data_IF_222708237673
#
_entry.id   IF_222708237673
#
_cell.length_a   1.000
_cell.length_b   1.000
_cell.length_c   1.000
_cell.angle_alpha   90.00
_cell.angle_beta   90.00
_cell.angle_gamma   90.00
#
_symmetry.space_group_name_H-M   'P 1'
#
loop_
_entity.id
_entity.type
_entity.pdbx_description
1 polymer ?
#
# COMPACT_ATOMS: atom_id res chain seq x y z
N UNK A 1 -8.07 -11.14 -11.16
CA UNK A 1 -7.13 -10.23 -10.01
C UNK A 1 -7.50 -10.60 -8.92
N UNK A 2 -6.72 -11.12 -7.95
CA UNK A 2 -7.41 -11.21 -6.45
C UNK A 2 -7.30 -9.59 -5.98
N UNK A 3 -8.53 -9.41 -5.83
CA UNK A 3 -8.72 -7.71 -4.89
C UNK A 3 -8.43 -7.46 -3.59
N UNK A 4 -7.55 -6.45 -3.29
CA UNK A 4 -7.98 -6.19 -1.85
C UNK A 4 -8.79 -5.66 -1.40
N UNK A 5 -9.40 -6.85 0.07
CA UNK A 5 -10.13 -6.90 0.66
C UNK A 5 -10.15 -6.01 1.65
N UNK A 6 -8.84 -6.23 2.39
CA UNK A 6 -9.11 -5.31 3.89
C UNK A 6 -7.29 -5.07 4.26
N UNK A 7 -6.93 -3.94 4.66
CA UNK A 7 -5.41 -4.07 5.16
C UNK A 7 -5.38 -3.93 6.58
N UNK A 8 -4.59 -4.59 6.66
CA UNK A 8 -3.65 -5.08 8.17
C UNK A 8 -2.77 -4.08 8.43
N UNK A 9 -2.17 -3.33 9.57
CA UNK A 9 -1.38 -2.47 9.61
C UNK A 9 -0.44 -3.23 10.86
N UNK A 10 0.60 -3.03 10.88
CA UNK A 10 1.27 -3.68 12.39
C UNK A 10 2.52 -2.39 12.49
N UNK A 11 3.06 -2.95 13.49
CA UNK A 11 4.48 -2.50 13.84
C UNK A 11 5.68 -2.09 12.87
N UNK A 12 5.74 -3.24 12.25
CA UNK A 12 6.56 -3.33 10.61
C UNK A 12 6.19 -3.38 9.89
N UNK A 13 5.29 -3.76 9.24
CA UNK A 13 4.57 -4.04 7.68
C UNK A 13 3.11 -3.89 7.92
N UNK A 14 2.90 -4.14 6.58
CA UNK A 14 1.16 -3.86 6.08
C UNK A 14 1.44 -5.01 5.19
N UNK A 15 -0.32 -5.62 6.06
CA UNK A 15 -0.50 -6.75 4.89
C UNK A 15 -2.16 -6.56 4.32
N UNK A 16 -1.91 -6.76 3.17
CA UNK A 16 -3.21 -7.17 2.42
C UNK A 16 -3.87 -8.30 2.40
N UNK A 17 -5.10 -8.30 2.68
CA UNK A 17 -5.81 -9.25 2.49
C UNK A 17 -6.85 -9.52 0.94
N UNK A 18 -6.19 -10.76 0.33
CA UNK A 18 -6.93 -10.72 -1.08
C UNK A 18 -7.90 -11.16 -1.30
N UNK A 19 -9.14 -11.27 -2.10
CA UNK A 19 -10.51 -11.82 -2.57
C UNK A 19 -10.56 -13.40 -2.72
N UNK A 20 -9.13 -13.91 -2.71
CA UNK A 20 -8.97 -15.32 -2.95
C UNK A 20 -8.50 -16.25 -1.61
N UNK A 21 -8.79 -14.95 -0.41
CA UNK A 21 -8.17 -15.63 1.01
C UNK A 21 -6.73 -15.79 1.33
N UNK A 22 -5.96 -15.24 0.28
CA UNK A 22 -4.58 -15.04 0.28
C UNK A 22 -3.85 -14.22 0.84
N UNK A 23 -3.13 -13.90 1.23
CA UNK A 23 -2.10 -12.32 1.78
C UNK A 23 -0.84 -12.10 1.10
N UNK A 24 -0.83 -10.55 0.82
CA UNK A 24 0.68 -10.07 0.90
C UNK A 24 1.15 -9.19 1.62
N UNK A 25 2.78 -8.75 2.25
CA UNK A 25 2.65 -7.75 3.01
C UNK A 25 4.42 -7.47 2.14
N UNK A 26 3.87 -6.26 2.89
CA UNK A 26 5.25 -5.27 2.71
C UNK A 26 5.59 -5.02 3.82
N UNK A 27 7.11 -5.07 4.20
CA UNK A 27 7.81 -4.63 5.40
C UNK A 27 7.79 -3.05 5.33
N UNK A 28 7.76 -2.01 6.12
CA UNK A 28 8.17 -0.86 6.25
C UNK A 28 9.91 -0.42 5.73
N UNK A 29 10.65 -1.62 6.30
CA UNK A 29 12.09 -1.19 5.78
C UNK A 29 12.22 -1.56 4.52
N UNK A 30 11.55 -1.95 3.23
CA UNK A 30 11.38 -2.83 1.94
C UNK A 30 10.75 -1.19 1.42
N UNK A 31 11.77 -0.94 0.19
CA UNK A 31 11.31 -0.33 -0.96
C UNK A 31 9.68 0.53 -0.89
N UNK A 32 8.59 -0.78 -0.60
CA UNK A 32 7.66 -0.38 -1.05
C UNK A 32 6.87 -0.27 -0.22
N UNK A 33 7.13 -0.05 0.99
CA UNK A 33 6.71 0.60 2.20
C UNK A 33 7.50 1.32 3.01
N UNK A 34 8.39 2.07 2.22
CA UNK A 34 9.40 3.03 3.28
C UNK A 34 8.64 4.38 3.42
N UNK A 35 7.61 4.68 2.80
CA UNK A 35 6.91 5.65 3.49
C UNK A 35 6.24 5.70 4.57
N UNK A 36 6.08 4.70 5.13
CA UNK A 36 5.03 3.69 6.23
C UNK A 36 6.02 3.69 7.42
N UNK A 37 7.30 3.65 7.21
CA UNK A 37 8.57 3.31 8.29
C UNK A 37 8.64 4.64 9.22
N UNK A 38 8.34 6.51 8.62
CA UNK A 38 8.48 7.15 9.31
C UNK A 38 6.96 7.79 9.94
N UNK A 39 6.20 7.24 9.31
CA UNK A 39 4.90 7.74 9.76
C UNK A 39 4.18 7.54 10.97
N UNK A 40 3.62 8.01 11.89
CA UNK A 40 3.14 7.96 12.97
C UNK A 40 1.58 6.75 12.45
N UNK A 41 1.87 6.30 13.80
CA UNK A 41 0.42 5.32 13.45
C UNK A 41 -1.12 5.86 12.97
N UNK A 42 -1.56 7.05 13.39
CA UNK A 42 -2.45 7.51 13.03
C UNK A 42 -2.22 7.81 11.62
N UNK A 43 -1.19 8.54 11.25
CA UNK A 43 -1.00 8.45 9.36
C UNK A 43 -1.15 7.10 8.67
N UNK A 44 -0.38 6.17 9.38
CA UNK A 44 -0.61 4.53 8.86
C UNK A 44 -2.28 4.32 8.46
N UNK A 45 -2.62 4.80 9.25
CA UNK A 45 -4.27 4.27 9.52
C UNK A 45 -5.19 5.51 8.92
N UNK A 46 -4.31 6.08 8.19
CA UNK A 46 -5.48 7.58 7.41
C UNK A 46 -5.42 7.02 6.04
N UNK A 47 -5.41 5.99 5.58
CA UNK A 47 -5.40 5.33 4.02
C UNK A 47 -6.88 5.17 3.44
N UNK A 48 -6.78 5.32 2.22
CA UNK A 48 -7.89 4.79 1.38
C UNK A 48 -7.81 3.95 0.38
N UNK A 49 -9.00 2.88 0.08
CA UNK A 49 -8.81 1.91 -0.15
C UNK A 49 -9.42 1.74 -1.59
N UNK A 50 -9.10 2.13 -2.73
CA UNK A 50 -9.38 2.07 -4.24
C UNK A 50 -9.59 0.75 -4.93
N UNK A 51 -11.01 0.21 -4.46
CA UNK A 51 -11.39 -0.74 -4.89
C UNK A 51 -11.40 -1.59 -6.35
N UNK A 52 -11.12 -0.35 -7.41
CA UNK A 52 -11.84 -0.68 -8.59
C UNK A 52 -10.39 -1.18 -9.01
N UNK A 53 -9.01 -0.96 -8.82
CA UNK A 53 -7.88 -0.51 -9.05
C UNK A 53 -6.84 -1.82 -8.12
N UNK A 54 -7.51 -2.44 -6.75
CA UNK A 54 -7.01 -2.26 -5.97
C UNK A 54 -5.44 -1.74 -5.34
N UNK A 55 -5.86 -0.54 -5.11
CA UNK A 55 -5.02 0.23 -4.92
C UNK A 55 -4.89 0.94 -3.84
N UNK A 56 -4.05 1.10 -2.59
CA UNK A 56 -4.32 1.33 -1.42
C UNK A 56 -3.39 2.48 -1.17
N UNK A 57 -3.91 4.17 -0.87
CA UNK A 57 -3.71 5.30 -1.02
C UNK A 57 -3.17 5.52 0.56
N UNK A 58 -2.32 6.75 0.81
CA UNK A 58 -1.75 7.45 1.52
C UNK A 58 -1.93 8.93 0.76
N UNK A 59 -3.19 9.14 0.70
CA UNK A 59 -2.82 11.12 0.59
C UNK A 59 -1.97 11.76 1.55
N UNK A 60 -1.80 11.78 3.02
CA UNK A 60 -0.97 12.36 3.76
C UNK A 60 0.02 11.97 3.39
N UNK A 61 0.54 10.91 2.83
CA UNK A 61 2.22 10.60 2.71
C UNK A 61 2.59 10.54 1.34
N UNK A 62 1.44 10.49 0.28
CA UNK A 62 2.20 11.09 -0.99
C UNK A 62 2.59 9.67 -1.77
N UNK A 63 1.89 8.39 -0.95
CA UNK A 63 2.11 7.14 -1.34
C UNK A 63 0.82 6.23 -1.46
N UNK A 64 1.18 5.07 -2.48
CA UNK A 64 0.53 4.06 -3.04
C UNK A 64 1.10 3.00 -3.04
N UNK A 65 0.22 1.67 -2.62
CA UNK A 65 0.60 0.72 -2.61
C UNK A 65 -0.51 -0.59 -3.65
N UNK A 66 -0.16 -1.26 -4.46
CA UNK A 66 -1.09 -2.02 -5.19
C UNK A 66 -0.21 -3.53 -5.28
N UNK A 67 -1.38 -4.20 -5.47
CA UNK A 67 -0.96 -5.94 -5.24
C UNK A 67 -1.05 -6.36 -6.20
N UNK A 68 0.45 -6.57 -7.34
CA UNK A 68 0.27 -7.71 -8.60
C UNK A 68 0.64 -9.25 -8.81
N UNK A 69 -0.07 -9.91 -8.89
CA UNK A 69 0.49 -11.24 -8.31
C UNK A 69 0.85 -11.78 -7.18
N UNK A 70 1.99 -12.31 -6.90
CA UNK A 70 2.85 -12.48 -5.46
C UNK A 70 3.48 -11.06 -4.95
N UNK A 71 3.66 -9.90 -6.08
CA UNK A 71 4.36 -8.91 -5.22
C UNK A 71 3.30 -7.71 -4.89
N UNK A 72 3.87 -7.10 -3.95
CA UNK A 72 3.52 -5.85 -3.26
C UNK A 72 4.31 -4.48 -3.96
N UNK A 73 3.48 -3.81 -4.54
CA UNK A 73 4.31 -2.28 -5.47
C UNK A 73 3.98 -1.13 -4.57
N UNK A 74 4.92 0.10 -4.99
CA UNK A 74 4.87 1.31 -4.49
C UNK A 74 4.26 1.52 -5.85
N UNK A 75 3.15 2.76 -6.41
CA UNK A 75 3.12 3.22 -7.30
C UNK A 75 3.59 4.70 -6.66
N UNK A 76 4.63 5.18 -7.59
CA UNK A 76 4.93 6.24 -7.47
C UNK A 76 4.15 7.21 -8.52
N UNK A 77 3.58 8.37 -8.11
CA UNK A 77 3.20 9.27 -9.02
C UNK A 77 3.93 9.38 -10.20
N UNK A 78 3.87 9.03 -11.46
CA UNK A 78 4.67 9.59 -12.41
C UNK A 78 4.51 11.22 -12.33
N UNK A 79 5.02 11.94 -11.95
CA UNK A 79 5.34 13.56 -11.93
C UNK A 79 5.73 13.30 -12.99
N UNK A 80 4.92 13.50 -14.53
CA UNK A 80 5.18 14.22 -15.80
C UNK A 80 6.12 14.94 -15.41
N UNK A 81 7.44 15.76 -15.69
CA UNK A 81 8.48 16.57 -16.06
C UNK A 81 7.43 17.10 -17.04
N UNK A 82 6.68 18.38 -16.27
CA UNK A 82 6.30 19.65 -16.94
C UNK A 82 7.80 20.21 -17.55
N UNK A 83 7.40 19.87 -19.31
CA UNK A 83 8.30 20.31 -20.00
C UNK A 83 7.80 21.93 -20.56
#
# INVERSE_FOLDING_TARGET
MANINRVELTATAVYFHLSDGTFRHCLYTQACATFLYAATPRQRENYVLEQRDSVVNWPDLGGSLTVQGAEVKRLVAEMEPVA
#
